data_IF_040568621591
#
_entry.id   IF_040568621591
#
_cell.length_a   1.000
_cell.length_b   1.000
_cell.length_c   1.000
_cell.angle_alpha   90.00
_cell.angle_beta   90.00
_cell.angle_gamma   90.00
#
_symmetry.space_group_name_H-M   'P 1'
#
loop_
_entity.id
_entity.type
_entity.pdbx_description
1 polymer ?
#
# COMPACT_ATOMS: atom_id res chain seq x y z
N UNK A 1 -17.28 -14.86 1.67
CA UNK A 1 -16.61 -14.55 2.84
C UNK A 1 -16.94 -14.75 4.16
N UNK A 2 -16.22 -15.50 4.84
CA UNK A 2 -16.72 -15.20 6.56
C UNK A 2 -16.99 -14.31 6.67
N UNK A 3 -16.77 -13.22 6.69
CA UNK A 3 -16.83 -11.76 7.37
C UNK A 3 -18.18 -11.15 6.70
N UNK A 4 -18.68 -11.55 5.92
CA UNK A 4 -20.19 -11.41 5.28
C UNK A 4 -21.29 -12.35 5.45
N UNK A 5 -21.19 -13.58 6.74
CA UNK A 5 -22.02 -14.28 6.85
C UNK A 5 -22.53 -13.25 8.13
N UNK A 6 -24.46 -13.41 7.94
CA UNK A 6 -25.23 -12.58 8.99
C UNK A 6 -25.65 -11.62 8.26
N UNK A 7 -24.66 -10.62 7.37
CA UNK A 7 -25.50 -9.68 6.43
C UNK A 7 -26.35 -9.73 5.83
N UNK A 8 -27.92 -9.16 6.09
CA UNK A 8 -28.67 -8.98 5.41
C UNK A 8 -29.48 -7.87 4.58
N UNK A 9 -28.87 -7.02 4.39
CA UNK A 9 -29.06 -5.69 3.58
C UNK A 9 -27.73 -5.34 2.38
N UNK A 10 -27.77 -4.95 1.57
CA UNK A 10 -27.00 -4.53 0.65
C UNK A 10 -26.19 -3.51 1.26
N UNK A 11 -26.52 -2.54 2.20
CA UNK A 11 -26.17 -1.69 2.72
C UNK A 11 -25.09 -2.24 3.96
N UNK A 12 -25.82 -2.98 4.48
CA UNK A 12 -24.24 -3.49 5.46
C UNK A 12 -23.08 -4.46 4.93
N UNK A 13 -23.32 -4.97 3.70
CA UNK A 13 -22.68 -5.63 2.79
C UNK A 13 -21.19 -4.66 2.57
N UNK A 14 -21.99 -3.38 1.59
CA UNK A 14 -21.22 -2.38 0.99
C UNK A 14 -20.36 -1.76 2.13
N UNK A 15 -21.10 -1.28 3.64
CA UNK A 15 -20.25 -0.75 4.51
C UNK A 15 -19.04 -2.02 5.00
N UNK A 16 -18.95 -3.34 4.81
CA UNK A 16 -18.46 -4.61 5.26
C UNK A 16 -17.62 -4.31 4.55
N UNK A 17 -17.78 -3.87 3.28
CA UNK A 17 -16.92 -4.65 2.32
C UNK A 17 -15.40 -3.11 2.27
N UNK A 18 -16.23 -2.03 2.36
CA UNK A 18 -15.45 -0.51 2.78
C UNK A 18 -14.59 -0.71 4.16
N UNK A 19 -15.21 -0.94 5.13
CA UNK A 19 -14.40 -1.29 6.08
C UNK A 19 -12.93 -2.30 6.19
N UNK A 20 -13.61 -3.44 5.48
CA UNK A 20 -11.96 -4.32 4.98
C UNK A 20 -10.79 -3.78 4.27
N UNK A 21 -11.85 -2.74 3.27
CA UNK A 21 -10.63 -2.45 2.12
C UNK A 21 -9.61 -1.56 3.10
N UNK A 22 -10.15 -0.42 3.82
CA UNK A 22 -9.42 0.82 4.87
C UNK A 22 -8.45 -0.12 5.63
N UNK A 23 -8.85 -1.28 6.14
CA UNK A 23 -7.99 -1.98 7.31
C UNK A 23 -6.95 -2.53 6.20
N UNK A 24 -6.88 -3.42 4.98
CA UNK A 24 -6.39 -3.67 3.63
C UNK A 24 -5.31 -2.19 3.61
N UNK A 25 -5.74 -1.40 3.39
CA UNK A 25 -4.57 0.03 3.21
C UNK A 25 -4.50 -0.10 3.86
N UNK A 26 -4.26 0.30 5.26
CA UNK A 26 -3.80 0.60 6.20
C UNK A 26 -2.31 -0.57 6.71
N UNK A 27 -3.65 -1.24 6.87
CA UNK A 27 -1.90 -2.43 6.98
C UNK A 27 -0.84 -2.60 5.86
N UNK A 28 -0.90 -2.33 4.44
CA UNK A 28 -0.60 -2.13 3.57
C UNK A 28 0.61 -0.52 3.77
N UNK A 29 -0.08 0.29 4.32
CA UNK A 29 1.10 1.69 4.23
C UNK A 29 1.99 1.39 5.59
N UNK A 30 1.52 0.30 6.51
CA UNK A 30 2.27 0.31 7.71
C UNK A 30 3.17 -0.60 7.45
N UNK A 31 2.90 -1.63 6.60
CA UNK A 31 4.05 -2.59 6.12
C UNK A 31 4.82 -1.70 5.32
N UNK A 32 4.51 -0.72 4.41
CA UNK A 32 6.12 -0.44 3.56
C UNK A 32 6.37 0.57 4.29
N UNK A 33 5.99 1.23 5.00
CA UNK A 33 6.57 2.56 6.34
C UNK A 33 7.66 2.09 7.12
N UNK A 34 7.49 0.84 7.52
CA UNK A 34 8.32 0.11 8.15
C UNK A 34 9.15 -0.17 7.80
N UNK A 35 8.87 -1.23 6.99
CA UNK A 35 10.11 -2.01 5.80
C UNK A 35 11.26 -0.72 5.56
N UNK A 36 10.74 0.46 4.81
CA UNK A 36 11.71 1.66 4.92
C UNK A 36 12.28 2.04 5.89
N UNK A 37 11.48 2.15 7.06
CA UNK A 37 12.54 2.43 8.28
C UNK A 37 13.50 1.38 8.81
N UNK A 38 13.56 0.16 8.61
CA UNK A 38 14.08 -0.84 8.57
C UNK A 38 15.44 -0.80 7.72
N UNK A 39 14.82 -0.73 6.47
CA UNK A 39 16.25 -0.54 5.41
C UNK A 39 16.99 1.22 5.95
N UNK A 40 16.12 2.09 6.23
CA UNK A 40 17.60 2.79 6.97
C UNK A 40 18.02 2.50 8.16
N UNK A 41 17.79 1.60 8.60
CA UNK A 41 18.33 1.33 9.87
C UNK A 41 19.87 0.52 9.72
N UNK A 42 19.41 -0.56 8.41
CA UNK A 42 20.34 -1.23 8.00
C UNK A 42 21.89 -0.71 7.18
N UNK A 43 21.39 0.33 6.94
CA UNK A 43 22.14 0.72 6.10
C UNK A 43 22.25 2.24 6.48
N UNK A 44 22.92 2.97 7.54
CA UNK A 44 23.32 4.20 8.61
C UNK A 44 24.15 4.48 7.83
N UNK A 45 24.73 4.43 6.58
CA UNK A 45 26.19 5.26 6.06
C UNK A 45 25.16 5.93 4.70
N UNK A 46 24.34 5.22 4.43
CA UNK A 46 23.45 5.87 3.11
C UNK A 46 22.04 6.38 3.63
N UNK A 47 22.04 7.30 2.99
CA UNK A 47 21.12 8.47 3.10
C UNK A 47 19.73 7.86 1.99
N UNK A 48 18.84 7.43 2.42
CA UNK A 48 17.72 6.67 1.69
C UNK A 48 17.09 7.93 1.12
N UNK A 49 16.96 8.34 0.17
CA UNK A 49 16.36 9.04 -0.67
C UNK A 49 14.65 8.21 -1.14
N UNK A 50 13.55 8.97 -0.46
CA UNK A 50 12.07 8.30 -0.45
C UNK A 50 11.09 9.17 -1.20
N UNK A 51 11.68 10.24 -1.96
CA UNK A 51 11.12 10.76 -2.60
C UNK A 51 10.62 10.33 -4.14
N UNK A 52 9.38 10.91 -4.06
CA UNK A 52 8.61 10.27 -5.69
C UNK A 52 8.27 8.61 -5.92
N UNK A 53 8.73 8.22 -4.43
CA UNK A 53 7.98 6.78 -4.11
C UNK A 53 6.53 6.35 -4.35
N UNK A 54 6.21 5.71 -5.15
CA UNK A 54 4.62 5.66 -5.15
C UNK A 54 4.07 4.46 -5.33
N UNK A 55 2.94 3.49 -5.06
CA UNK A 55 2.44 2.41 -5.36
C UNK A 55 2.19 2.32 -6.82
N UNK A 56 2.13 3.50 -7.47
CA UNK A 56 1.87 3.20 -8.92
C UNK A 56 3.18 3.30 -10.14
N UNK A 57 4.35 3.71 -9.23
CA UNK A 57 5.14 3.61 -10.55
C UNK A 57 6.32 2.56 -10.22
N UNK A 58 7.40 2.80 -11.18
CA UNK A 58 8.23 0.82 -10.73
C UNK A 58 9.93 1.74 -11.57
N UNK A 59 10.77 1.23 -11.25
CA UNK A 59 12.14 1.51 -11.62
C UNK A 59 12.73 0.56 -13.05
N UNK A 60 12.56 1.45 -14.24
CA UNK A 60 13.36 1.69 -15.39
C UNK A 60 14.46 2.11 -15.66
N UNK A 61 15.39 1.13 -15.94
CA UNK A 61 16.80 1.72 -16.53
C UNK A 61 17.61 2.81 -15.10
N UNK A 62 17.02 2.61 -14.02
CA UNK A 62 17.59 3.12 -12.87
C UNK A 62 16.46 4.44 -12.66
N UNK A 63 15.48 4.98 -13.23
CA UNK A 63 14.70 6.11 -13.22
C UNK A 63 13.23 5.45 -12.20
N UNK A 64 12.65 6.52 -11.70
CA UNK A 64 11.00 6.04 -11.00
C UNK A 64 10.20 6.43 -12.04
N UNK A 65 10.08 5.69 -12.77
CA UNK A 65 9.09 5.84 -14.61
C UNK A 65 7.29 5.53 -14.04
N UNK A 66 6.15 6.61 -14.71
CA UNK A 66 5.02 6.05 -14.37
C UNK A 66 4.98 4.96 -15.88
N UNK A 67 4.43 4.04 -15.24
CA UNK A 67 4.24 2.61 -16.23
C UNK A 67 2.93 3.25 -17.37
N UNK A 68 3.24 2.75 -18.69
CA UNK A 68 2.27 3.12 -19.51
C UNK A 68 0.75 2.66 -19.31
N UNK A 69 0.60 1.88 -18.82
CA UNK A 69 -0.85 1.60 -17.97
C UNK A 69 -1.29 2.53 -16.69
N UNK A 70 -0.39 3.14 -16.16
CA UNK A 70 -1.33 3.85 -15.14
C UNK A 70 -0.83 5.51 -15.66
N UNK A 71 -0.63 5.90 -16.83
CA UNK A 71 -0.21 7.42 -17.51
C UNK A 71 -1.47 7.84 -18.23
#
# INVERSE_FOLDING_TARGET
PETAHGLTTRAELVEKIRVLGQDVLDGVKFGFDNAVDQLKVLNPRVDLNTEGLSMLKRVENGEIVIPPEYA
#
